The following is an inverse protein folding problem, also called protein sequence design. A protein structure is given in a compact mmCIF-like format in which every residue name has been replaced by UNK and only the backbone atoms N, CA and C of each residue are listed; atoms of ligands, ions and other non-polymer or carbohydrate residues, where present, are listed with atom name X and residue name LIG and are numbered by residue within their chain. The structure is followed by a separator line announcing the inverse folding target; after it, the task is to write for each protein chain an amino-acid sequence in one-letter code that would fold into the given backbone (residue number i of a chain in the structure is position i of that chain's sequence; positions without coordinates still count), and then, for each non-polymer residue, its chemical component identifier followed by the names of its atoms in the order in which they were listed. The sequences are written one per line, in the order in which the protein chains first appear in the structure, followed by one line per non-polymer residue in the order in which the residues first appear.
data_IF_832041411020
#
_entry.id   IF_832041411020
#
_cell.length_a   1.000
_cell.length_b   1.000
_cell.length_c   1.000
_cell.angle_alpha   90.00
_cell.angle_beta   90.00
_cell.angle_gamma   90.00
#
_symmetry.space_group_name_H-M   'P 1'
#
loop_
_entity.id
_entity.type
_entity.pdbx_description
1 polymer ?
#
# COMPACT_ATOMS: atom_id res chain seq x y z
N UNK A 1 -44.01 51.46 -20.42
CA UNK A 1 -42.93 50.75 -20.02
C UNK A 1 -42.94 49.86 -18.74
N UNK A 2 -44.46 49.25 -18.73
CA UNK A 2 -44.65 48.02 -17.75
C UNK A 2 -44.87 47.02 -18.08
N UNK A 3 -44.88 46.63 -19.49
CA UNK A 3 -44.79 45.19 -19.71
C UNK A 3 -43.35 44.29 -19.86
N UNK A 4 -42.07 45.18 -20.10
CA UNK A 4 -40.68 44.79 -19.99
C UNK A 4 -40.09 43.78 -19.12
N UNK A 5 -41.01 44.70 -17.66
CA UNK A 5 -40.17 44.38 -16.94
C UNK A 5 -41.20 42.72 -16.46
N UNK A 6 -42.37 42.38 -16.02
CA UNK A 6 -43.16 41.50 -16.19
C UNK A 6 -42.37 40.67 -16.32
N UNK A 7 -42.35 40.59 -18.13
CA UNK A 7 -41.50 39.12 -18.70
C UNK A 7 -40.22 38.90 -17.76
N UNK A 8 -39.33 39.88 -17.86
CA UNK A 8 -38.26 39.95 -16.79
C UNK A 8 -38.30 38.96 -15.65
N UNK A 9 -39.18 39.33 -14.72
CA UNK A 9 -39.24 38.82 -13.16
C UNK A 9 -40.05 37.62 -13.44
N UNK A 10 -40.86 37.04 -15.08
CA UNK A 10 -40.78 35.76 -14.73
C UNK A 10 -39.80 34.67 -15.41
N UNK A 11 -38.88 35.51 -16.41
CA UNK A 11 -37.71 34.50 -16.61
C UNK A 11 -36.92 34.76 -15.00
N UNK A 12 -36.53 35.57 -14.17
CA UNK A 12 -35.90 35.24 -13.13
C UNK A 12 -36.41 34.11 -12.38
N UNK A 13 -37.96 33.86 -12.05
CA UNK A 13 -38.41 33.12 -11.57
C UNK A 13 -38.32 31.81 -11.89
N UNK A 14 -38.15 31.58 -13.51
CA UNK A 14 -38.11 30.42 -14.16
C UNK A 14 -36.91 30.00 -13.52
N UNK A 15 -35.92 30.65 -13.74
CA UNK A 15 -34.37 30.72 -13.44
C UNK A 15 -34.09 30.15 -12.42
N UNK A 16 -35.03 30.66 -10.96
CA UNK A 16 -34.69 30.16 -9.51
C UNK A 16 -35.44 28.71 -9.60
N UNK A 17 -36.43 28.69 -10.01
CA UNK A 17 -37.35 27.16 -10.22
C UNK A 17 -36.84 26.53 -10.69
N UNK A 18 -35.73 26.42 -12.36
CA UNK A 18 -34.67 25.23 -12.38
C UNK A 18 -33.96 25.33 -11.54
N UNK A 19 -33.25 26.26 -10.81
CA UNK A 19 -31.60 26.12 -10.02
C UNK A 19 -32.41 25.35 -8.73
N UNK A 20 -33.59 25.22 -8.15
CA UNK A 20 -34.12 24.81 -7.06
C UNK A 20 -34.33 23.53 -7.57
N UNK A 21 -34.98 23.16 -8.60
CA UNK A 21 -35.12 21.84 -9.01
C UNK A 21 -34.15 21.11 -8.95
N UNK A 22 -32.81 21.56 -9.76
CA UNK A 22 -31.26 21.02 -9.69
C UNK A 22 -30.65 20.67 -8.06
N UNK A 23 -30.66 21.78 -7.11
CA UNK A 23 -30.93 21.01 -6.44
C UNK A 23 -31.52 20.10 -5.75
N UNK A 24 -33.20 19.88 -5.70
CA UNK A 24 -33.84 18.99 -5.39
C UNK A 24 -33.63 17.40 -6.20
N UNK A 25 -32.93 17.47 -7.37
CA UNK A 25 -32.66 16.09 -7.49
C UNK A 25 -31.73 15.40 -6.86
N UNK A 26 -30.48 16.34 -6.40
CA UNK A 26 -29.30 15.88 -6.13
C UNK A 26 -29.63 15.07 -4.38
N UNK A 27 -30.54 16.14 -4.13
CA UNK A 27 -31.21 15.42 -2.60
C UNK A 27 -31.73 13.73 -2.61
N UNK A 28 -32.05 13.77 -3.88
CA UNK A 28 -33.01 12.67 -4.28
C UNK A 28 -32.16 11.43 -4.72
N UNK A 29 -30.66 11.84 -5.54
CA UNK A 29 -29.29 10.71 -5.76
C UNK A 29 -28.94 10.30 -4.63
N UNK A 30 -29.02 10.69 -3.18
CA UNK A 30 -28.78 10.21 -2.15
C UNK A 30 -29.26 9.38 -1.87
N UNK A 31 -28.71 7.82 -1.41
CA UNK A 31 -28.92 6.45 -1.72
C UNK A 31 -29.65 6.53 -0.19
N UNK A 32 -30.84 5.96 0.00
CA UNK A 32 -31.99 5.28 1.12
C UNK A 32 -31.41 4.48 2.17
N UNK A 33 -30.21 3.63 2.10
CA UNK A 33 -29.50 2.85 2.40
C UNK A 33 -27.82 2.80 2.32
N UNK A 34 -27.43 2.54 2.77
CA UNK A 34 -25.63 2.70 3.31
C UNK A 34 -25.43 1.33 3.55
N UNK A 35 -24.34 0.81 3.25
CA UNK A 35 -23.23 -0.30 4.07
C UNK A 35 -21.98 0.08 4.24
N UNK A 36 -21.79 0.53 5.39
CA UNK A 36 -20.09 1.01 6.03
C UNK A 36 -19.35 -0.32 6.88
N UNK A 37 -18.06 -0.59 6.03
CA UNK A 37 -17.33 -1.24 6.88
C UNK A 37 -17.12 -0.71 8.41
N UNK A 38 -17.33 -1.39 9.85
CA UNK A 38 -16.84 -1.01 10.98
C UNK A 38 -15.08 -0.76 11.17
N UNK A 39 -15.19 0.88 11.67
CA UNK A 39 -13.77 1.38 11.43
C UNK A 39 -13.10 1.88 10.31
N UNK A 40 -13.97 1.71 9.23
CA UNK A 40 -13.86 2.55 7.93
C UNK A 40 -14.33 3.32 8.18
N UNK A 41 -13.67 4.93 7.32
CA UNK A 41 -14.26 6.21 7.11
C UNK A 41 -14.88 6.03 5.54
N UNK A 42 -16.29 6.81 5.68
CA UNK A 42 -17.10 6.98 4.38
C UNK A 42 -17.35 8.14 4.20
N UNK A 43 -17.06 8.62 3.35
CA UNK A 43 -17.08 10.12 3.10
C UNK A 43 -18.81 10.70 2.25
N UNK A 44 -19.82 11.04 2.66
CA UNK A 44 -20.49 11.68 1.62
C UNK A 44 -20.55 12.65 1.07
N UNK A 45 -21.04 13.04 0.17
CA UNK A 45 -20.84 14.51 -0.68
C UNK A 45 -22.25 15.04 -1.22
N UNK A 46 -22.58 15.78 -0.04
CA UNK A 46 -24.07 16.40 -0.34
C UNK A 46 -24.08 17.41 -1.58
N UNK A 47 -22.70 18.36 -1.59
CA UNK A 47 -22.90 19.47 -2.01
C UNK A 47 -24.05 20.63 -2.17
N UNK A 48 -24.54 20.88 -1.03
CA UNK A 48 -25.34 21.44 -0.25
C UNK A 48 -25.00 22.83 0.51
N UNK A 49 -25.30 24.11 -0.03
CA UNK A 49 -24.66 25.35 0.80
C UNK A 49 -25.31 25.88 1.80
N UNK A 50 -25.44 24.38 3.27
CA UNK A 50 -26.25 24.49 4.09
C UNK A 50 -25.75 23.89 5.03
N UNK A 51 -26.35 24.30 6.42
CA UNK A 51 -25.59 23.12 7.80
C UNK A 51 -26.66 22.64 7.73
N UNK A 52 -27.08 21.26 8.30
CA UNK A 52 -27.96 20.56 8.90
C UNK A 52 -27.53 19.56 10.24
N UNK A 53 -28.33 19.67 11.24
CA UNK A 53 -28.30 19.00 12.50
C UNK A 53 -28.37 17.32 11.90
N UNK A 54 -26.79 16.67 12.51
CA UNK A 54 -27.05 15.60 12.52
C UNK A 54 -27.33 14.25 13.56
N UNK A 55 -28.16 13.24 13.49
CA UNK A 55 -28.37 12.95 14.56
C UNK A 55 -28.55 11.42 14.29
N UNK A 56 -28.68 10.14 14.92
CA UNK A 56 -28.39 8.74 14.74
C UNK A 56 -29.15 8.27 16.05
N UNK A 57 -29.82 7.30 15.50
CA UNK A 57 -31.04 7.02 17.00
C UNK A 57 -30.21 5.65 17.79
N UNK A 58 -28.89 5.14 17.40
CA UNK A 58 -28.76 4.33 18.82
C UNK A 58 -27.28 3.26 18.67
N UNK A 59 -26.47 3.65 17.34
CA UNK A 59 -25.15 3.95 17.49
C UNK A 59 -23.98 5.06 16.99
N UNK A 60 -22.73 4.91 18.15
CA UNK A 60 -21.82 6.09 18.17
C UNK A 60 -21.03 5.60 16.95
N UNK A 61 -20.71 7.13 16.70
CA UNK A 61 -19.65 7.07 15.12
C UNK A 61 -19.19 8.82 15.00
N UNK A 62 -17.72 8.73 14.71
CA UNK A 62 -17.08 9.75 14.66
C UNK A 62 -17.62 10.73 13.20
N UNK A 63 -17.52 12.18 13.46
CA UNK A 63 -17.94 12.64 11.76
C UNK A 63 -16.96 13.71 11.97
N UNK A 64 -16.28 14.13 10.22
CA UNK A 64 -15.14 14.52 10.63
C UNK A 64 -13.86 14.58 11.85
N UNK A 65 -14.15 13.06 12.11
CA UNK A 65 -13.03 12.88 13.10
C UNK A 65 -13.43 13.25 14.93
N UNK A 66 -14.57 13.97 14.79
CA UNK A 66 -15.70 14.22 16.35
C UNK A 66 -16.21 13.38 16.62
N UNK A 67 -16.71 13.48 18.01
CA UNK A 67 -17.57 12.28 18.72
C UNK A 67 -18.55 12.78 18.34
N UNK A 68 -20.11 12.31 18.15
CA UNK A 68 -21.19 12.73 17.82
C UNK A 68 -22.12 13.41 19.27
N UNK A 69 -21.85 14.73 19.71
CA UNK A 69 -22.85 15.02 20.92
C UNK A 69 -24.63 15.47 20.42
N UNK A 70 -25.01 15.80 21.08
CA UNK A 70 -26.34 16.16 21.15
C UNK A 70 -26.24 17.48 20.28
N UNK A 71 -27.27 17.27 19.12
CA UNK A 71 -27.42 18.73 18.10
C UNK A 71 -26.44 18.88 17.09
N UNK A 72 -25.17 18.19 17.22
CA UNK A 72 -23.75 18.16 16.22
C UNK A 72 -24.54 18.47 14.70
N UNK A 73 -23.60 20.48 14.48
CA UNK A 73 -24.28 20.46 13.36
C UNK A 73 -23.09 20.21 12.35
N UNK A 74 -23.27 20.11 11.09
CA UNK A 74 -22.57 19.52 9.65
C UNK A 74 -22.97 20.54 8.54
N UNK A 75 -21.60 21.09 7.96
CA UNK A 75 -21.37 21.90 6.71
C UNK A 75 -21.79 21.10 5.78
N UNK A 76 -23.20 21.00 5.45
CA UNK A 76 -23.61 20.05 3.96
C UNK A 76 -22.79 20.35 2.36
N UNK A 77 -21.88 21.45 2.87
CA UNK A 77 -20.76 22.17 1.18
C UNK A 77 -20.04 21.44 1.51
N UNK A 78 -19.41 21.31 2.28
CA UNK A 78 -18.12 19.88 2.44
C UNK A 78 -18.48 18.44 2.38
N UNK A 79 -17.58 17.58 2.33
CA UNK A 79 -18.17 16.20 1.78
C UNK A 79 -17.65 16.40 3.61
N UNK A 80 -19.08 15.30 4.12
CA UNK A 80 -19.12 14.91 5.41
C UNK A 80 -18.50 13.01 5.88
N UNK A 81 -17.63 13.00 6.67
CA UNK A 81 -16.84 11.80 6.43
C UNK A 81 -17.22 10.87 8.18
N UNK A 82 -17.95 10.07 7.59
CA UNK A 82 -18.84 9.25 8.59
C UNK A 82 -17.92 8.03 9.45
N UNK A 83 -17.46 7.66 10.58
CA UNK A 83 -16.83 6.51 10.98
C UNK A 83 -17.41 5.86 11.95
N UNK A 84 -18.34 4.56 12.06
CA UNK A 84 -18.51 3.65 13.03
C UNK A 84 -18.05 3.06 13.92
N UNK A 85 -18.00 3.31 15.08
CA UNK A 85 -17.09 2.38 16.20
C UNK A 85 -17.65 0.56 16.09
N UNK A 86 -18.98 0.62 16.33
CA UNK A 86 -19.83 -0.43 16.85
C UNK A 86 -20.59 -1.09 15.10
N UNK A 87 -21.15 -2.19 15.26
CA UNK A 87 -21.66 -2.99 14.08
C UNK A 87 -23.36 -2.89 14.34
N UNK A 88 -24.04 -3.32 13.25
CA UNK A 88 -25.40 -3.30 13.43
C UNK A 88 -25.95 -2.13 12.78
N UNK A 89 -27.53 -1.91 13.07
CA UNK A 89 -28.12 -0.83 12.09
C UNK A 89 -28.53 0.22 13.25
N UNK A 90 -28.32 1.56 11.79
CA UNK A 90 -28.76 3.10 12.62
C UNK A 90 -29.37 3.16 11.37
N UNK A 91 -30.38 4.56 11.48
CA UNK A 91 -30.83 5.76 10.62
C UNK A 91 -29.83 7.07 10.87
N UNK A 92 -29.44 7.61 9.78
CA UNK A 92 -28.47 8.76 10.36
C UNK A 92 -29.72 9.98 9.82
N UNK A 93 -30.25 10.94 10.14
CA UNK A 93 -31.56 11.84 10.73
C UNK A 93 -30.45 13.16 10.36
N UNK A 94 -30.33 13.72 8.90
CA UNK A 94 -30.40 14.93 8.64
C UNK A 94 -31.58 16.22 8.71
N UNK A 95 -31.24 17.08 9.91
CA UNK A 95 -32.74 18.22 10.07
C UNK A 95 -31.86 19.34 9.60
N UNK A 96 -32.96 20.39 9.16
CA UNK A 96 -32.62 21.78 8.92
C UNK A 96 -33.98 22.70 9.78
N UNK A 97 -33.15 22.69 11.21
CA UNK A 97 -34.62 23.64 12.09
C UNK A 97 -34.89 21.92 12.14
N UNK A 98 -36.56 22.35 12.12
CA UNK A 98 -37.66 21.55 12.07
C UNK A 98 -37.90 20.50 11.33
N UNK A 99 -36.93 20.81 9.86
CA UNK A 99 -37.64 19.89 8.72
C UNK A 99 -37.03 18.39 8.57
N UNK A 100 -36.88 17.34 8.33
CA UNK A 100 -36.02 15.81 7.75
C UNK A 100 -35.94 16.64 6.26
N UNK A 101 -34.38 16.84 6.36
CA UNK A 101 -33.75 16.66 5.14
C UNK A 101 -33.64 15.59 4.57
N UNK A 102 -33.31 14.48 5.05
CA UNK A 102 -33.03 13.15 4.77
C UNK A 102 -33.22 12.04 5.90
N UNK A 103 -33.12 10.61 5.41
CA UNK A 103 -32.99 9.82 6.36
C UNK A 103 -32.25 8.86 5.65
N UNK A 104 -30.97 8.06 6.37
CA UNK A 104 -30.43 7.19 5.46
C UNK A 104 -30.25 6.04 6.77
N UNK A 105 -30.67 4.89 6.03
CA UNK A 105 -30.20 3.79 7.16
C UNK A 105 -29.02 3.06 6.97
N UNK A 106 -28.28 2.93 8.26
CA UNK A 106 -27.01 2.58 7.59
C UNK A 106 -26.57 1.71 8.22
N UNK A 107 -26.18 0.16 7.61
CA UNK A 107 -25.75 -0.89 8.42
C UNK A 107 -24.55 -1.11 8.23
N UNK A 108 -23.97 -1.07 9.35
CA UNK A 108 -22.71 -1.38 9.98
C UNK A 108 -21.85 -2.99 10.08
N UNK A 109 -21.52 -3.31 8.81
CA UNK A 109 -20.96 -5.06 9.14
C UNK A 109 -19.64 -4.99 9.36
N UNK A 110 -19.06 -6.06 9.78
CA UNK A 110 -17.85 -5.88 10.10
C UNK A 110 -16.98 -5.95 9.37
N UNK A 111 -15.48 -5.68 9.54
CA UNK A 111 -14.25 -5.87 8.33
C UNK A 111 -13.82 -7.37 8.50
N UNK A 112 -14.10 -7.73 6.92
CA UNK A 112 -13.60 -8.92 7.12
C UNK A 112 -11.96 -9.24 6.55
N UNK A 113 -11.36 -9.90 7.24
CA UNK A 113 -10.04 -9.86 7.14
C UNK A 113 -10.11 -11.47 6.59
N UNK A 114 -9.26 -11.43 5.36
CA UNK A 114 -8.34 -12.86 4.80
C UNK A 114 -6.88 -13.35 4.73
N UNK A 115 -6.54 -14.47 4.95
CA UNK A 115 -5.12 -14.86 5.00
C UNK A 115 -5.03 -15.38 3.88
N UNK A 116 -4.02 -15.05 2.97
CA UNK A 116 -3.65 -15.74 1.89
C UNK A 116 -3.52 -17.36 1.59
N UNK A 117 -3.84 -18.10 1.66
CA UNK A 117 -3.83 -19.77 1.92
C UNK A 117 -3.02 -20.18 0.57
N UNK A 118 -1.94 -21.32 0.90
CA UNK A 118 -1.13 -21.84 -0.53
C UNK A 118 -0.32 -23.07 -0.43
N UNK A 119 -0.27 -24.08 -1.31
CA UNK A 119 0.18 -25.14 -0.85
C UNK A 119 2.03 -24.30 -2.07
N UNK A 120 2.72 -25.21 -0.87
CA UNK A 120 4.26 -24.74 -1.33
C UNK A 120 4.66 -25.62 -2.73
N UNK A 121 4.93 -24.19 -3.91
CA UNK A 121 5.46 -25.40 -5.00
C UNK A 121 6.94 -25.53 -5.37
N UNK A 122 7.78 -25.99 -4.50
CA UNK A 122 9.10 -25.92 -4.41
C UNK A 122 10.03 -25.69 -6.08
N UNK A 123 11.14 -25.07 -5.88
CA UNK A 123 11.06 -24.87 -7.59
C UNK A 123 13.09 -24.91 -6.67
N UNK A 124 13.38 -25.89 -8.16
CA UNK A 124 15.08 -26.05 -7.38
C UNK A 124 15.69 -25.09 -8.77
N UNK A 125 16.78 -24.33 -7.98
CA UNK A 125 17.20 -23.17 -9.06
C UNK A 125 18.64 -24.15 -9.34
N UNK A 126 18.86 -24.25 -10.37
CA UNK A 126 20.14 -24.46 -11.09
C UNK A 126 21.32 -23.45 -11.78
N UNK A 127 22.33 -23.15 -11.29
CA UNK A 127 23.01 -22.23 -11.51
C UNK A 127 23.34 -22.72 -12.16
N UNK A 128 23.96 -21.84 -13.38
CA UNK A 128 25.75 -22.01 -14.23
C UNK A 128 26.78 -21.58 -13.21
N UNK A 129 27.00 -22.46 -12.24
CA UNK A 129 28.55 -22.18 -11.01
C UNK A 129 27.79 -21.72 -9.83
N UNK A 130 28.92 -21.31 -8.73
CA UNK A 130 28.57 -21.04 -7.58
C UNK A 130 28.33 -19.54 -7.19
N UNK A 131 27.32 -19.19 -6.67
CA UNK A 131 26.97 -18.07 -5.82
C UNK A 131 27.58 -18.22 -5.07
N UNK A 132 27.89 -16.36 -4.86
CA UNK A 132 28.37 -16.07 -3.38
C UNK A 132 27.53 -15.72 -2.66
N UNK A 133 27.07 -15.86 -1.59
CA UNK A 133 26.64 -15.82 -0.42
C UNK A 133 26.82 -15.36 0.30
N UNK A 134 28.41 -14.65 0.82
CA UNK A 134 28.98 -14.49 1.55
C UNK A 134 30.47 -14.25 2.12
N UNK A 135 31.12 -14.18 3.36
CA UNK A 135 32.15 -14.12 3.03
C UNK A 135 32.94 -14.75 4.53
N UNK A 136 33.71 -16.00 3.96
CA UNK A 136 34.91 -16.23 5.11
C UNK A 136 35.43 -15.26 5.63
N UNK A 137 35.78 -14.83 6.86
CA UNK A 137 36.63 -14.63 7.38
C UNK A 137 37.77 -15.07 7.89
N UNK A 138 39.18 -14.91 7.39
CA UNK A 138 40.32 -15.37 8.32
C UNK A 138 40.86 -14.68 9.32
N UNK A 139 41.48 -14.93 10.07
CA UNK A 139 42.00 -14.02 11.43
C UNK A 139 43.09 -14.13 11.56
N UNK A 140 44.09 -13.11 11.04
CA UNK A 140 45.42 -12.98 10.97
C UNK A 140 46.01 -11.68 11.66
N UNK A 141 46.89 -11.46 12.72
CA UNK A 141 47.36 -10.71 14.00
C UNK A 141 46.02 -9.47 13.90
N UNK A 142 44.48 -10.01 14.62
CA UNK A 142 43.96 -9.36 15.06
C UNK A 142 42.73 -8.67 13.97
N UNK A 143 43.00 -8.89 12.62
CA UNK A 143 42.29 -8.31 11.62
C UNK A 143 41.71 -9.60 11.28
N UNK A 144 40.26 -9.03 10.55
CA UNK A 144 39.76 -10.13 9.72
C UNK A 144 39.55 -9.83 8.47
N UNK A 145 39.62 -10.58 7.35
CA UNK A 145 40.40 -10.48 5.54
C UNK A 145 39.45 -11.87 5.28
N UNK A 146 39.03 -11.16 4.47
CA UNK A 146 38.74 -12.53 2.96
C UNK A 146 39.00 -12.36 2.04
N UNK A 147 40.50 -13.35 1.51
CA UNK A 147 40.84 -13.08 -0.14
C UNK A 147 40.07 -12.58 -1.60
N UNK A 148 39.12 -13.54 -0.98
CA UNK A 148 37.93 -13.00 -2.03
C UNK A 148 37.45 -11.42 -2.22
N UNK A 149 37.04 -11.24 -1.28
CA UNK A 149 36.71 -10.05 -0.66
C UNK A 149 37.79 -8.66 -1.20
N UNK A 150 38.72 -8.97 -0.20
CA UNK A 150 39.78 -8.09 -1.13
C UNK A 150 40.14 -8.12 -2.86
N UNK A 151 40.16 -8.89 -3.29
CA UNK A 151 40.42 -8.80 -4.65
C UNK A 151 39.08 -8.20 -5.71
N UNK A 152 37.87 -8.14 -4.91
CA UNK A 152 36.43 -7.26 -5.34
C UNK A 152 35.72 -8.58 -6.18
N UNK A 153 35.76 -9.77 -5.31
CA UNK A 153 34.91 -10.55 -5.56
C UNK A 153 33.01 -10.46 -4.40
N UNK A 154 32.20 -9.71 -5.25
CA UNK A 154 30.95 -9.77 -4.33
C UNK A 154 29.95 -10.85 -3.60
N UNK A 155 29.14 -10.62 -3.10
CA UNK A 155 28.36 -11.40 -2.39
C UNK A 155 26.93 -11.30 -3.89
N UNK A 156 26.46 -12.24 -4.80
CA UNK A 156 25.49 -12.26 -5.84
C UNK A 156 26.45 -12.40 -6.71
N UNK A 157 28.04 -12.49 -6.93
CA UNK A 157 28.64 -13.07 -8.08
C UNK A 157 28.24 -14.65 -8.69
N UNK A 158 28.41 -15.15 -9.99
CA UNK A 158 28.47 -16.36 -10.01
C UNK A 158 30.21 -16.72 -10.35
N UNK A 159 30.23 -17.64 -9.49
CA UNK A 159 31.65 -17.97 -10.21
C UNK A 159 31.89 -19.54 -10.98
N UNK A 160 32.78 -19.23 -12.09
CA UNK A 160 32.37 -20.32 -13.59
C UNK A 160 33.68 -21.19 -13.71
N UNK A 161 34.83 -20.50 -13.43
CA UNK A 161 36.15 -21.42 -14.10
C UNK A 161 37.29 -20.59 -12.56
N UNK A 162 37.79 -21.64 -12.08
CA UNK A 162 39.05 -21.67 -11.88
C UNK A 162 40.42 -21.70 -12.57
N UNK A 163 41.00 -21.44 -13.08
CA UNK A 163 42.07 -21.75 -13.71
C UNK A 163 41.68 -22.19 -15.11
N UNK A 164 40.54 -21.64 -15.74
CA UNK A 164 39.69 -22.38 -17.05
C UNK A 164 39.37 -23.55 -16.65
N UNK A 165 39.36 -23.92 -15.69
CA UNK A 165 38.22 -25.43 -15.11
C UNK A 165 37.31 -25.03 -14.68
N UNK A 166 35.94 -25.14 -15.42
CA UNK A 166 34.89 -25.38 -14.66
C UNK A 166 33.98 -25.85 -13.48
N UNK A 167 33.57 -24.80 -12.46
CA UNK A 167 33.57 -25.20 -11.11
C UNK A 167 31.91 -26.06 -11.31
N UNK A 168 31.76 -26.94 -11.13
CA UNK A 168 30.31 -28.08 -11.19
C UNK A 168 29.88 -27.86 -9.52
N UNK A 169 30.63 -28.33 -8.39
CA UNK A 169 30.23 -27.90 -7.10
C UNK A 169 30.39 -27.45 -6.13
N UNK A 170 30.88 -27.24 -5.21
CA UNK A 170 31.21 -26.66 -4.12
C UNK A 170 33.07 -27.72 -3.83
N UNK A 171 32.04 -28.58 -3.84
CA UNK A 171 33.74 -29.54 -3.60
C UNK A 171 34.50 -29.43 -4.58
N UNK A 172 33.82 -29.30 -5.66
CA UNK A 172 35.11 -29.27 -7.48
C UNK A 172 35.52 -28.15 -6.74
N UNK A 173 35.36 -27.15 -6.05
CA UNK A 173 36.37 -25.43 -6.18
C UNK A 173 37.18 -25.98 -5.15
N UNK A 174 36.54 -26.49 -4.09
CA UNK A 174 37.75 -27.05 -3.23
C UNK A 174 39.31 -27.76 -3.81
N UNK A 175 38.60 -28.66 -4.95
CA UNK A 175 40.05 -29.56 -4.93
C UNK A 175 40.60 -28.79 -6.07
N UNK A 176 40.17 -27.24 -6.63
CA UNK A 176 40.89 -26.98 -7.68
C UNK A 176 41.40 -25.67 -7.29
N UNK A 177 41.11 -25.57 -5.76
CA UNK A 177 41.75 -24.69 -5.15
C UNK A 177 43.08 -25.32 -4.33
N UNK A 178 42.64 -26.57 -3.77
CA UNK A 178 43.85 -26.86 -2.98
C UNK A 178 45.14 -27.96 -3.91
N UNK A 179 44.84 -27.86 -5.55
CA UNK A 179 45.67 -28.21 -6.24
C UNK A 179 46.65 -27.17 -6.72
N UNK A 180 46.33 -25.51 -6.40
CA UNK A 180 47.15 -24.33 -6.99
C UNK A 180 48.12 -24.42 -5.85
N UNK A 181 48.03 -24.96 -4.44
CA UNK A 181 49.27 -25.17 -3.75
C UNK A 181 49.51 -23.86 -2.84
N UNK A 182 48.08 -22.68 -2.84
CA UNK A 182 48.38 -21.86 -2.18
C UNK A 182 49.09 -20.50 -3.23
N UNK A 183 49.45 -21.08 -4.73
CA UNK A 183 49.62 -20.07 -5.81
C UNK A 183 48.49 -19.26 -6.34
N UNK A 184 49.00 -18.58 -6.71
CA UNK A 184 48.01 -17.03 -7.22
C UNK A 184 46.98 -18.11 -8.55
N UNK A 185 45.31 -18.08 -8.56
CA UNK A 185 44.47 -18.45 -9.05
C UNK A 185 44.00 -17.93 -10.05
N UNK A 186 43.56 -17.81 -11.14
CA UNK A 186 42.72 -17.13 -12.02
C UNK A 186 40.96 -17.39 -11.61
N UNK A 187 40.06 -16.90 -11.38
CA UNK A 187 38.21 -16.85 -10.70
C UNK A 187 37.81 -16.26 -12.00
N UNK A 188 37.07 -16.59 -12.59
CA UNK A 188 35.60 -16.05 -13.53
C UNK A 188 34.79 -16.69 -13.14
N UNK A 189 34.17 -15.22 -13.06
CA UNK A 189 32.69 -15.24 -13.12
C UNK A 189 31.29 -13.96 -13.49
N UNK A 190 30.44 -14.66 -13.17
CA UNK A 190 29.74 -13.23 -13.79
C UNK A 190 29.33 -12.37 -12.54
N UNK A 191 28.76 -10.95 -12.78
CA UNK A 191 28.53 -10.14 -11.90
C UNK A 191 27.00 -9.82 -12.48
N UNK A 192 25.88 -10.33 -12.68
CA UNK A 192 24.55 -9.70 -13.33
C UNK A 192 25.04 -10.10 -14.71
N UNK A 193 25.06 -9.92 -15.59
CA UNK A 193 24.99 -10.18 -17.51
C UNK A 193 26.57 -9.77 -17.59
N UNK A 194 27.60 -9.30 -16.87
CA UNK A 194 29.07 -9.52 -17.22
C UNK A 194 30.04 -10.28 -16.62
N UNK A 195 30.84 -10.89 -17.63
CA UNK A 195 31.61 -11.81 -17.18
C UNK A 195 33.26 -11.37 -16.32
N UNK A 196 33.89 -11.34 -15.80
CA UNK A 196 34.85 -10.43 -15.29
C UNK A 196 36.22 -11.32 -14.35
N UNK A 197 36.99 -11.46 -14.63
CA UNK A 197 38.32 -12.35 -14.37
C UNK A 197 38.95 -11.79 -13.22
N UNK A 198 39.03 -12.26 -12.16
CA UNK A 198 40.29 -11.75 -10.93
C UNK A 198 41.14 -13.03 -10.31
N UNK A 199 42.33 -12.20 -10.29
CA UNK A 199 43.80 -13.04 -9.85
C UNK A 199 43.54 -13.09 -8.02
N UNK A 200 43.28 -14.28 -7.63
CA UNK A 200 42.63 -14.52 -5.96
C UNK A 200 44.13 -15.09 -5.35
N UNK A 201 44.72 -14.80 -4.10
CA UNK A 201 45.49 -15.76 -3.65
C UNK A 201 45.31 -16.68 -2.77
N UNK A 202 44.72 -17.97 -2.49
CA UNK A 202 44.60 -18.98 -1.71
C UNK A 202 45.22 -18.63 -0.42
N UNK A 203 44.80 -18.80 1.05
CA UNK A 203 45.23 -19.09 1.93
C UNK A 203 44.65 -20.26 2.76
N UNK A 204 45.67 -20.74 3.48
CA UNK A 204 45.12 -22.11 4.07
C UNK A 204 44.44 -21.28 5.32
N UNK A 205 43.67 -22.31 5.89
CA UNK A 205 42.63 -21.85 7.19
C UNK A 205 43.32 -23.33 8.11
N UNK A 206 43.68 -23.34 9.09
CA UNK A 206 43.84 -24.30 10.34
C UNK A 206 42.84 -24.66 11.10
N UNK A 207 41.85 -23.77 11.11
CA UNK A 207 40.60 -24.26 11.81
C UNK A 207 39.34 -24.39 10.86
#
# INVERSE_FOLDING_TARGET
MHKKTKTGLFLIFIFTLVTLFVYYNKIYCLPGELRIIQGEEKTLEFNFPINARLKSDNLDFLVNGDILEENFLVDLSKPVSLKFLDQGTTTLKFKLGFLPLKEIKVNVIPQKKVVPGGHSIGVKLISNGLIVVGYSNLTDNKRKYSPGRQKGILIGDVLLEINNEKIKNSDHMAELIDKSQGSEIMVKLNRGQKQLTFFVKPIFNDD
#
